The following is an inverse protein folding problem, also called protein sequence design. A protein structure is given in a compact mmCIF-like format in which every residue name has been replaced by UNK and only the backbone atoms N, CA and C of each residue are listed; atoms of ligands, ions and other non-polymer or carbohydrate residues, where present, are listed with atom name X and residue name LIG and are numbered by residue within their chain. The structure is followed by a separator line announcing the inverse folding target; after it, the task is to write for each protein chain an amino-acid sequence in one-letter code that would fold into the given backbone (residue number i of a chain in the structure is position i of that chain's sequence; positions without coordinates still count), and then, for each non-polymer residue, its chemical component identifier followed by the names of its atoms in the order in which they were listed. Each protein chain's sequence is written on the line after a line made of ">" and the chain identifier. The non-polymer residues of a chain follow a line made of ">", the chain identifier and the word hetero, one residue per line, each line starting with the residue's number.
data_IF_178036793883
#
_entry.id   IF_178036793883
#
_cell.length_a   1.000
_cell.length_b   1.000
_cell.length_c   1.000
_cell.angle_alpha   90.00
_cell.angle_beta   90.00
_cell.angle_gamma   90.00
#
_symmetry.space_group_name_H-M   'P 1'
#
loop_
_entity.id
_entity.type
_entity.pdbx_description
1 polymer ?
#
# COMPACT_ATOMS: atom_id res chain seq x y z
N UNK A 1 19.14 15.87 21.85
CA UNK A 1 19.64 14.44 21.07
C UNK A 1 18.32 13.51 21.31
N UNK A 2 18.41 12.94 20.49
CA UNK A 2 17.51 11.52 20.39
C UNK A 2 18.40 10.63 21.66
N UNK A 3 16.80 10.56 22.74
CA UNK A 3 17.67 9.75 23.79
C UNK A 3 17.87 8.54 23.69
N UNK A 4 16.89 8.08 22.27
CA UNK A 4 16.92 5.84 22.54
C UNK A 4 17.21 5.93 20.62
N UNK A 5 18.21 5.68 20.09
CA UNK A 5 18.47 5.20 18.88
C UNK A 5 18.38 6.38 17.70
N UNK A 6 18.95 6.18 16.47
CA UNK A 6 18.63 6.66 15.48
C UNK A 6 17.59 5.77 14.60
N UNK A 7 16.90 6.56 13.50
CA UNK A 7 15.95 5.88 12.74
C UNK A 7 16.96 6.25 10.98
N UNK A 8 17.08 5.09 10.31
CA UNK A 8 17.47 4.71 9.04
C UNK A 8 16.14 5.79 8.15
N UNK A 9 16.68 6.13 6.71
CA UNK A 9 15.76 7.03 5.96
C UNK A 9 15.21 5.89 5.03
N UNK A 10 13.95 6.13 4.62
CA UNK A 10 13.18 5.38 4.03
C UNK A 10 13.90 4.73 2.85
N UNK A 11 13.74 3.04 2.58
CA UNK A 11 14.35 3.09 0.99
C UNK A 11 13.19 1.81 0.54
N UNK A 12 12.66 2.54 -0.33
CA UNK A 12 11.51 1.45 -1.11
C UNK A 12 11.40 0.17 -1.12
N UNK A 13 13.12 0.21 -1.69
CA UNK A 13 13.93 -1.41 -2.05
C UNK A 13 13.81 -2.49 -0.78
N UNK A 14 13.93 -1.89 0.50
CA UNK A 14 14.11 -2.57 1.81
C UNK A 14 12.93 -3.13 2.63
N UNK A 15 11.72 -1.61 2.67
CA UNK A 15 11.04 -1.67 3.36
C UNK A 15 9.66 -1.16 2.64
N UNK A 16 8.34 -1.31 3.21
CA UNK A 16 7.37 -1.09 2.70
C UNK A 16 7.17 0.78 3.69
N UNK A 17 6.26 1.40 2.97
CA UNK A 17 6.00 2.85 3.87
C UNK A 17 5.40 2.75 4.88
N UNK A 18 4.27 1.41 4.83
CA UNK A 18 3.59 1.00 6.15
C UNK A 18 4.56 0.81 7.22
N UNK A 19 5.50 0.03 7.15
CA UNK A 19 6.71 -0.59 8.13
C UNK A 19 7.56 0.91 8.25
N UNK A 20 7.50 1.34 7.31
CA UNK A 20 8.52 2.43 7.78
C UNK A 20 8.04 3.43 8.89
N UNK A 21 6.74 3.43 9.04
CA UNK A 21 5.88 4.83 9.66
C UNK A 21 5.65 4.25 11.21
N UNK A 22 5.38 2.93 10.85
CA UNK A 22 4.79 2.38 12.19
C UNK A 22 6.19 1.94 13.09
N UNK A 23 7.74 2.34 12.40
CA UNK A 23 8.88 2.09 13.12
C UNK A 23 9.33 3.52 13.50
N UNK A 24 8.98 4.66 12.54
CA UNK A 24 8.83 6.16 13.04
C UNK A 24 7.99 6.30 14.24
N UNK A 25 7.10 5.64 13.96
CA UNK A 25 5.39 6.54 15.38
C UNK A 25 6.16 5.32 16.73
N UNK A 26 6.99 4.61 16.63
CA UNK A 26 7.73 3.83 17.89
C UNK A 26 8.81 5.10 18.75
N UNK A 27 9.48 5.17 17.57
CA UNK A 27 10.59 6.42 17.87
C UNK A 27 9.81 7.52 18.27
N UNK A 28 9.09 8.09 17.73
CA UNK A 28 8.51 9.06 18.48
C UNK A 28 7.98 8.61 20.28
N UNK A 29 7.40 7.68 20.24
CA UNK A 29 7.48 7.29 21.41
C UNK A 29 8.14 6.75 22.63
N UNK A 30 9.22 6.15 22.16
CA UNK A 30 10.26 5.98 22.89
C UNK A 30 11.17 7.47 23.59
N UNK A 31 11.31 8.24 22.38
CA UNK A 31 11.66 9.82 22.47
C UNK A 31 11.06 11.15 23.37
N UNK A 32 9.66 10.41 23.79
CA UNK A 32 8.27 11.35 23.79
C UNK A 32 8.26 12.84 23.47
N UNK A 33 8.65 12.20 22.01
CA UNK A 33 7.93 12.81 21.03
C UNK A 33 6.18 13.37 20.88
N UNK A 34 5.87 14.24 21.57
CA UNK A 34 4.44 14.54 21.35
C UNK A 34 3.65 15.66 20.76
N UNK A 35 4.92 16.33 20.36
CA UNK A 35 4.80 17.90 19.67
C UNK A 35 4.19 17.43 18.41
N UNK A 36 3.32 17.89 17.54
CA UNK A 36 3.03 17.10 16.12
C UNK A 36 4.06 18.21 15.31
N UNK A 37 4.76 19.06 16.00
CA UNK A 37 5.60 20.36 14.79
C UNK A 37 7.05 19.57 15.00
N UNK A 38 7.28 18.70 15.78
CA UNK A 38 8.59 17.92 15.98
C UNK A 38 8.17 16.74 15.43
N UNK A 39 7.23 15.87 15.08
CA UNK A 39 7.07 14.67 14.49
C UNK A 39 7.01 14.83 12.80
N UNK A 40 6.70 15.90 12.48
CA UNK A 40 6.62 16.36 10.98
C UNK A 40 8.13 17.05 11.04
N UNK A 41 8.88 17.65 11.23
CA UNK A 41 10.31 17.74 11.33
C UNK A 41 11.18 16.84 11.37
N UNK A 42 11.04 16.38 12.17
CA UNK A 42 11.61 14.31 12.36
C UNK A 42 11.20 13.87 11.30
N UNK A 43 10.26 13.77 10.34
CA UNK A 43 9.79 12.75 9.40
C UNK A 43 10.68 13.28 8.22
N UNK A 44 10.70 14.77 7.60
CA UNK A 44 11.14 15.45 6.55
C UNK A 44 12.59 15.42 6.98
N UNK A 45 13.06 15.15 7.69
CA UNK A 45 14.97 15.23 8.01
C UNK A 45 15.14 13.54 7.90
N UNK A 46 14.49 12.82 7.94
CA UNK A 46 15.14 11.36 8.05
C UNK A 46 14.66 10.75 7.24
N UNK A 47 13.21 10.96 6.15
CA UNK A 47 12.46 10.23 5.30
C UNK A 47 13.87 9.93 4.05
N UNK A 48 14.91 10.76 3.99
CA UNK A 48 16.09 10.67 3.02
C UNK A 48 15.49 12.01 1.99
N UNK A 49 15.97 11.92 0.95
CA UNK A 49 16.21 13.06 -0.30
C UNK A 49 14.86 12.75 -1.40
N UNK A 50 15.26 11.57 -1.59
CA UNK A 50 14.14 11.11 -2.66
C UNK A 50 12.55 11.15 -2.17
N UNK A 51 12.18 10.66 -1.21
CA UNK A 51 11.54 10.96 -0.24
C UNK A 51 10.61 12.01 -0.29
N UNK A 52 11.55 13.30 0.31
CA UNK A 52 10.99 14.20 0.92
C UNK A 52 10.83 14.97 -0.58
N UNK A 53 11.55 14.73 -1.86
CA UNK A 53 11.24 15.42 -3.14
C UNK A 53 9.81 14.64 -3.53
N UNK A 54 9.43 13.24 -3.28
CA UNK A 54 8.64 13.31 -3.52
C UNK A 54 7.17 13.91 -2.88
N UNK A 55 7.17 14.25 -1.61
CA UNK A 55 6.45 14.87 -0.84
C UNK A 55 6.13 16.37 -1.12
N UNK A 56 7.01 17.23 -1.60
CA UNK A 56 7.48 18.05 -2.02
C UNK A 56 6.68 18.28 -3.37
N UNK A 57 6.94 17.45 -4.04
CA UNK A 57 5.79 17.28 -5.51
C UNK A 57 4.25 17.20 -5.98
N UNK A 58 3.99 16.27 -4.27
CA UNK A 58 2.41 15.70 -4.30
C UNK A 58 1.91 16.85 -3.54
N UNK A 59 2.69 17.49 -2.59
CA UNK A 59 2.06 18.85 -1.65
C UNK A 59 1.68 19.65 -2.30
N UNK A 60 2.43 20.33 -3.58
CA UNK A 60 1.49 21.29 -4.38
C UNK A 60 0.72 21.87 -4.28
N UNK A 61 -0.17 23.06 -4.17
CA UNK A 61 1.23 24.66 -4.00
C UNK A 61 2.01 24.50 -2.58
N UNK A 62 1.41 23.81 -1.31
CA UNK A 62 1.83 24.26 0.10
C UNK A 62 3.24 23.31 0.35
N UNK A 63 4.26 23.97 1.41
CA UNK A 63 5.31 23.54 1.41
C UNK A 63 5.25 21.97 2.54
N UNK A 64 5.87 20.97 2.18
CA UNK A 64 6.21 20.03 3.07
C UNK A 64 5.93 20.52 4.83
N UNK A 65 6.79 21.74 5.05
CA UNK A 65 6.78 22.34 6.02
C UNK A 65 5.31 22.71 6.76
N UNK A 66 4.85 23.65 6.00
CA UNK A 66 3.48 23.99 6.25
C UNK A 66 2.57 22.67 6.02
N UNK A 67 2.67 21.81 5.49
CA UNK A 67 1.71 20.59 6.08
C UNK A 67 1.74 19.89 7.40
N UNK A 68 0.51 19.37 7.85
CA UNK A 68 0.78 18.31 9.13
C UNK A 68 1.21 17.25 8.22
N UNK A 69 1.96 16.56 9.91
CA UNK A 69 2.37 15.12 9.57
C UNK A 69 1.65 14.25 9.74
N UNK A 70 0.26 14.15 9.47
CA UNK A 70 -0.69 13.26 9.27
C UNK A 70 -0.72 13.50 7.40
N UNK A 71 -1.19 14.91 7.41
CA UNK A 71 -1.50 15.25 5.76
C UNK A 71 -0.09 14.40 4.77
N UNK A 72 1.25 14.63 5.68
CA UNK A 72 2.59 14.26 4.67
C UNK A 72 2.40 12.37 4.43
N UNK A 73 1.88 11.61 5.45
CA UNK A 73 2.22 10.57 5.81
C UNK A 73 0.70 10.30 4.90
N UNK A 74 -0.34 10.51 4.74
CA UNK A 74 -1.81 9.95 4.00
C UNK A 74 -1.24 10.03 2.49
N UNK A 75 -0.28 11.23 2.14
CA UNK A 75 -0.19 11.63 0.90
C UNK A 75 0.64 10.69 0.34
N UNK A 76 1.68 10.26 1.06
CA UNK A 76 3.01 9.34 0.52
C UNK A 76 2.37 8.05 0.79
N UNK A 77 1.47 7.57 1.46
CA UNK A 77 0.66 6.52 1.49
C UNK A 77 -0.18 5.79 0.42
N UNK A 78 -0.96 6.92 -0.12
CA UNK A 78 -1.58 6.84 -1.48
C UNK A 78 -0.73 6.87 -2.48
N UNK A 79 0.74 7.09 -2.69
CA UNK A 79 1.70 6.58 -3.28
C UNK A 79 2.37 5.28 -3.36
N UNK A 80 2.90 4.83 -2.27
CA UNK A 80 3.88 4.34 -2.29
C UNK A 80 2.78 2.76 -2.21
N UNK A 81 1.30 3.10 -1.43
CA UNK A 81 0.26 1.92 -1.34
C UNK A 81 -1.08 2.18 -1.94
N UNK A 82 -0.67 2.09 -3.97
CA UNK A 82 -1.85 2.77 -4.26
C UNK A 82 -2.94 1.77 -3.72
N UNK A 83 -4.40 2.31 -3.42
CA UNK A 83 -5.54 1.28 -3.34
C UNK A 83 -5.10 0.32 -4.52
N UNK A 84 -5.31 -0.74 -4.90
CA UNK A 84 -5.27 -1.25 -6.20
C UNK A 84 -6.92 -0.48 -6.69
N UNK A 85 -6.85 -0.17 -7.66
CA UNK A 85 -7.69 0.33 -8.27
C UNK A 85 -8.80 -0.38 -8.84
N UNK A 86 -9.73 -0.37 -7.96
CA UNK A 86 -11.18 -1.21 -8.24
C UNK A 86 -11.03 -2.19 -10.03
N UNK A 87 -11.07 -1.07 -10.89
CA UNK A 87 -10.64 -1.54 -12.30
C UNK A 87 -9.77 -2.45 -12.62
N UNK A 88 -8.47 -2.21 -11.96
CA UNK A 88 -7.39 -3.68 -12.00
C UNK A 88 -7.48 -4.50 -11.30
N UNK A 89 -8.18 -4.90 -10.04
CA UNK A 89 -8.81 -5.83 -9.57
C UNK A 89 -9.95 -6.33 -9.93
N UNK A 90 -10.64 -6.11 -11.10
CA UNK A 90 -12.03 -6.03 -11.58
C UNK A 90 -10.79 -6.82 -12.98
N UNK A 91 -9.96 -6.23 -13.72
CA UNK A 91 -9.71 -6.71 -14.81
C UNK A 91 -8.77 -7.78 -14.23
N UNK A 92 -7.93 -7.70 -13.39
CA UNK A 92 -6.95 -9.29 -12.73
C UNK A 92 -8.27 -10.29 -12.82
N UNK A 93 -9.07 -10.06 -12.02
CA UNK A 93 -10.53 -11.13 -11.32
C UNK A 93 -10.53 -11.58 -12.85
N UNK A 94 -11.56 -10.81 -13.78
CA UNK A 94 -12.17 -11.05 -15.16
C UNK A 94 -10.39 -11.34 -16.50
N UNK A 95 -9.95 -11.29 -16.16
CA UNK A 95 -8.64 -11.87 -16.74
C UNK A 95 -7.63 -13.31 -16.34
N UNK A 96 -8.36 -13.69 -15.09
CA UNK A 96 -7.90 -15.00 -14.31
C UNK A 96 -8.65 -16.00 -15.12
N UNK A 97 -8.01 -16.82 -16.03
CA UNK A 97 -8.45 -18.46 -16.53
C UNK A 97 -7.50 -19.76 -15.93
N UNK A 98 -7.96 -20.69 -15.60
CA UNK A 98 -7.07 -22.02 -14.81
C UNK A 98 -6.44 -21.69 -15.95
N UNK A 99 -4.89 -22.08 -15.13
CA UNK A 99 -3.69 -22.56 -15.60
C UNK A 99 -3.68 -24.02 -16.14
N UNK A 100 -2.75 -24.26 -17.22
CA UNK A 100 -2.71 -25.56 -17.38
C UNK A 100 -2.22 -26.43 -16.46
N UNK A 101 -2.91 -27.64 -15.80
CA UNK A 101 -2.65 -28.47 -15.19
C UNK A 101 -2.99 -27.84 -13.68
N UNK A 102 -3.77 -26.89 -13.23
CA UNK A 102 -4.21 -26.40 -12.05
C UNK A 102 -5.60 -27.04 -11.73
N UNK A 103 -5.52 -27.15 -10.55
CA UNK A 103 -6.80 -27.83 -9.77
C UNK A 103 -7.32 -26.71 -9.47
N UNK A 104 -8.80 -27.24 -9.75
CA UNK A 104 -9.71 -26.49 -9.27
C UNK A 104 -10.08 -25.83 -8.34
N UNK A 105 -9.49 -26.76 -7.21
CA UNK A 105 -9.18 -25.83 -5.97
C UNK A 105 -8.98 -25.12 -5.66
N UNK A 106 -7.75 -24.97 -6.49
CA UNK A 106 -6.11 -23.43 -6.41
C UNK A 106 -6.99 -22.72 -7.33
N UNK A 107 -7.25 -22.93 -8.57
CA UNK A 107 -8.00 -21.69 -9.40
C UNK A 107 -9.03 -21.14 -8.39
N UNK A 108 -10.04 -21.85 -7.64
CA UNK A 108 -10.80 -21.26 -6.62
C UNK A 108 -10.50 -20.22 -5.53
N UNK A 109 -9.79 -20.83 -4.79
CA UNK A 109 -8.54 -19.89 -3.91
C UNK A 109 -8.14 -18.79 -4.41
N UNK A 110 -7.46 -18.96 -5.80
CA UNK A 110 -7.23 -17.83 -6.47
C UNK A 110 -7.88 -16.88 -6.89
N UNK A 111 -9.36 -17.30 -7.03
CA UNK A 111 -10.12 -15.87 -7.90
C UNK A 111 -10.75 -15.94 -6.17
N UNK A 112 -10.75 -16.07 -5.57
CA UNK A 112 -11.15 -15.71 -3.81
C UNK A 112 -10.37 -14.62 -3.36
N UNK A 113 -9.08 -15.00 -3.30
CA UNK A 113 -8.27 -13.84 -3.05
C UNK A 113 -8.17 -12.59 -4.05
N UNK A 114 -8.35 -12.88 -4.83
CA UNK A 114 -8.72 -11.86 -6.00
C UNK A 114 -10.19 -10.62 -6.07
N UNK A 115 -10.76 -11.48 -5.16
CA UNK A 115 -12.24 -10.79 -5.01
C UNK A 115 -12.31 -10.25 -3.11
N UNK A 116 -11.06 -10.90 -2.78
CA UNK A 116 -11.59 -10.06 -0.81
C UNK A 116 -11.60 -8.56 -0.73
N UNK A 117 -11.38 -8.07 -1.41
CA UNK A 117 -11.50 -6.14 -1.39
C UNK A 117 -12.56 -6.15 -2.02
N UNK A 118 -13.77 -6.86 -3.09
CA UNK A 118 -14.32 -5.89 -3.87
C UNK A 118 -15.82 -6.83 -3.83
N UNK A 119 -16.55 -6.58 -3.69
CA UNK A 119 -18.05 -6.78 -3.36
C UNK A 119 -18.70 -7.78 -4.61
N UNK A 120 -18.10 -8.89 -5.35
CA UNK A 120 -18.16 -9.47 -6.38
C UNK A 120 -18.56 -11.13 -6.22
N UNK A 121 -19.38 -11.08 -5.19
CA UNK A 121 -19.95 -12.05 -4.70
C UNK A 121 -21.36 -13.04 -5.93
N UNK A 122 -21.19 -11.95 -6.66
CA UNK A 122 -22.54 -12.88 -7.86
C UNK A 122 -21.56 -13.27 -9.11
N UNK A 123 -20.29 -12.26 -9.09
CA UNK A 123 -19.26 -12.26 -10.74
C UNK A 123 -18.49 -13.09 -10.22
N UNK A 124 -18.09 -14.08 -8.70
CA UNK A 124 -17.50 -15.18 -8.89
C UNK A 124 -18.12 -16.44 -9.25
N UNK A 125 -19.55 -16.59 -9.39
CA UNK A 125 -20.30 -17.66 -10.27
C UNK A 125 -20.00 -17.05 -11.57
N UNK A 126 -20.35 -16.89 -12.52
CA UNK A 126 -19.78 -16.09 -13.78
C UNK A 126 -18.51 -16.64 -13.82
N UNK A 127 -17.44 -16.09 -13.32
CA UNK A 127 -16.02 -16.62 -13.70
C UNK A 127 -15.65 -17.90 -13.45
N UNK A 128 -16.47 -18.23 -12.35
CA UNK A 128 -15.96 -19.92 -12.22
C UNK A 128 -16.56 -20.85 -13.78
N UNK A 129 -17.38 -20.50 -14.09
CA UNK A 129 -18.17 -21.21 -15.17
C UNK A 129 -17.18 -20.79 -16.86
N UNK A 130 -17.05 -19.84 -16.82
CA UNK A 130 -16.45 -19.19 -17.86
C UNK A 130 -15.32 -19.35 -17.81
N UNK A 131 -14.42 -19.06 -16.86
CA UNK A 131 -12.51 -19.22 -16.73
C UNK A 131 -12.10 -20.86 -16.32
N UNK A 132 -13.22 -22.32 -16.39
CA UNK A 132 -12.39 -23.43 -16.76
C UNK A 132 -12.25 -23.51 -17.61
N UNK A 133 -11.40 -24.29 -18.38
CA UNK A 133 -10.50 -24.28 -19.31
C UNK A 133 -11.06 -26.17 -19.36
N UNK A 134 -12.22 -26.09 -19.97
CA UNK A 134 -12.78 -27.50 -20.32
C UNK A 134 -14.24 -27.24 -21.13
N UNK A 135 -13.48 -27.41 -22.66
CA UNK A 135 -14.51 -27.31 -23.69
C UNK A 135 -15.77 -28.33 -23.26
N UNK A 136 -15.99 -28.80 -22.31
CA UNK A 136 -17.47 -29.98 -22.11
C UNK A 136 -18.25 -29.59 -21.26
N UNK A 137 -18.14 -28.13 -21.31
CA UNK A 137 -19.22 -27.29 -20.20
C UNK A 137 -19.82 -26.11 -20.41
N UNK A 138 -19.12 -26.18 -21.65
CA UNK A 138 -19.91 -24.89 -22.45
C UNK A 138 -20.72 -25.13 -23.40
#
# INVERSE_FOLDING_TARGET
>A
MATYGKIGEFKESEESWTHYIERLEQYFLANEVDEVGKKRAILLSVCGSKTYALARDLLQPVRPAEATFKKIVDTLDKHFSPRPSETVERFKFHSRNRKDGEGVGTYVAALRKLSEHCNYGEMLRDRLVCGINNDKMQ
#
